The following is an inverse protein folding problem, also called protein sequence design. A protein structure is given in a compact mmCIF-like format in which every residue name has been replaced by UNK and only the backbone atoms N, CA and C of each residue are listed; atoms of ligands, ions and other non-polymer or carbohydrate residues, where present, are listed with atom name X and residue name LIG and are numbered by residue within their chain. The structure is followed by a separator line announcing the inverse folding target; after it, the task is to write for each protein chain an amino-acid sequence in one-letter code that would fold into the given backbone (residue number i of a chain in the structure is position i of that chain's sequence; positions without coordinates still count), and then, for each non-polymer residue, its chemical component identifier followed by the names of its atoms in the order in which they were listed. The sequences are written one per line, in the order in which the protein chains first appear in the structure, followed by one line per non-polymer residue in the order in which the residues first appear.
data_IF_015556904242
#
_entry.id   IF_015556904242
#
_cell.length_a   1.000
_cell.length_b   1.000
_cell.length_c   1.000
_cell.angle_alpha   90.00
_cell.angle_beta   90.00
_cell.angle_gamma   90.00
#
_symmetry.space_group_name_H-M   'P 1'
#
loop_
_entity.id
_entity.type
_entity.pdbx_description
1 polymer ?
#
# COMPACT_ATOMS: atom_id res chain seq x y z
N UNK A 1 -17.39 -16.22 -0.89
CA UNK A 1 -18.65 -17.21 -1.02
C UNK A 1 -17.84 -17.52 -2.57
N UNK A 2 -16.32 -18.40 -2.54
CA UNK A 2 -15.44 -18.74 -4.29
C UNK A 2 -16.59 -20.07 -3.99
N UNK A 3 -16.54 -21.64 -3.10
CA UNK A 3 -16.80 -22.37 -3.47
C UNK A 3 -18.29 -22.70 -4.00
N UNK A 4 -19.16 -22.13 -3.60
CA UNK A 4 -20.67 -22.29 -4.41
C UNK A 4 -20.35 -21.60 -5.44
N UNK A 5 -19.86 -20.87 -5.54
CA UNK A 5 -20.23 -20.73 -7.47
C UNK A 5 -18.99 -21.40 -8.03
N UNK A 6 -18.17 -22.03 -7.68
CA UNK A 6 -17.65 -23.17 -8.56
C UNK A 6 -18.07 -23.98 -8.62
N UNK A 7 -18.93 -24.59 -7.69
CA UNK A 7 -19.41 -25.80 -7.96
C UNK A 7 -20.68 -25.58 -8.95
N UNK A 8 -21.66 -24.42 -9.27
CA UNK A 8 -22.29 -23.95 -10.24
C UNK A 8 -21.48 -23.49 -11.90
N UNK A 9 -20.22 -23.14 -11.51
CA UNK A 9 -19.41 -23.00 -13.03
C UNK A 9 -18.33 -23.56 -12.81
N UNK A 10 -18.11 -24.91 -13.46
CA UNK A 10 -17.00 -25.73 -13.16
C UNK A 10 -15.67 -25.07 -13.71
N UNK A 11 -15.82 -23.88 -14.63
CA UNK A 11 -14.93 -23.26 -15.67
C UNK A 11 -14.23 -21.90 -14.29
N UNK A 12 -14.79 -21.85 -13.58
CA UNK A 12 -14.57 -20.26 -12.53
C UNK A 12 -13.43 -20.62 -12.33
N UNK A 13 -12.51 -19.40 -12.11
CA UNK A 13 -11.16 -19.83 -12.08
C UNK A 13 -10.78 -17.96 -11.26
N UNK A 14 -10.62 -18.38 -9.93
CA UNK A 14 -10.12 -17.44 -8.78
C UNK A 14 -8.65 -17.74 -8.75
N UNK A 15 -8.32 -15.89 -8.45
CA UNK A 15 -7.31 -15.47 -7.19
C UNK A 15 -8.06 -15.01 -5.93
N UNK A 16 -7.16 -16.02 -5.07
CA UNK A 16 -7.14 -14.85 -3.48
C UNK A 16 -5.58 -14.78 -3.26
N UNK A 17 -5.67 -12.98 -2.98
CA UNK A 17 -4.41 -12.54 -2.51
C UNK A 17 -4.83 -12.32 -0.46
N UNK A 18 -3.68 -12.92 -0.35
CA UNK A 18 -3.64 -12.26 1.37
C UNK A 18 -2.53 -11.31 1.88
N UNK A 19 -3.00 -10.69 3.05
CA UNK A 19 -1.81 -9.81 3.93
C UNK A 19 -1.34 -11.41 4.24
N UNK A 20 -0.08 -11.06 4.56
CA UNK A 20 0.69 -11.90 5.54
C UNK A 20 0.04 -12.56 7.01
N UNK A 21 -0.16 -14.00 6.97
CA UNK A 21 -0.98 -14.79 8.34
C UNK A 21 -0.25 -15.87 8.36
N UNK A 22 -0.55 -16.75 9.39
CA UNK A 22 -0.02 -18.27 9.70
C UNK A 22 -0.62 -18.82 9.01
N UNK A 23 -1.80 -18.72 8.63
CA UNK A 23 -2.66 -19.88 7.57
C UNK A 23 -1.60 -20.27 6.46
N UNK A 24 -1.63 -21.47 5.97
CA UNK A 24 -0.61 -21.61 4.92
C UNK A 24 -2.02 -21.92 3.64
N UNK A 25 -0.91 -21.08 3.24
CA UNK A 25 -2.11 -21.84 1.11
C UNK A 25 -3.08 -23.04 1.10
N UNK A 26 -4.01 -22.78 1.20
CA UNK A 26 -4.78 -24.27 0.59
C UNK A 26 -4.39 -24.50 -0.87
N UNK A 27 -4.26 -25.89 -1.39
CA UNK A 27 -3.93 -26.00 -1.99
C UNK A 27 -5.61 -26.78 -2.91
N UNK A 28 -5.69 -25.76 -3.58
CA UNK A 28 -7.35 -26.36 -3.77
C UNK A 28 -7.88 -25.68 -5.26
N UNK A 29 -8.94 -26.98 -6.30
CA UNK A 29 -9.21 -27.06 -6.93
C UNK A 29 -9.65 -25.55 -7.82
N UNK A 30 -8.87 -24.75 -8.78
CA UNK A 30 -9.59 -23.53 -9.53
C UNK A 30 -9.50 -22.44 -8.84
N UNK A 31 -8.70 -22.10 -7.43
CA UNK A 31 -8.42 -21.23 -6.48
C UNK A 31 -7.03 -21.04 -6.36
N UNK A 32 -6.73 -20.29 -7.00
CA UNK A 32 -5.04 -19.30 -6.81
C UNK A 32 -4.80 -18.88 -5.27
N UNK A 33 -4.50 -19.31 -4.61
CA UNK A 33 -3.68 -19.22 -3.48
C UNK A 33 -2.53 -18.09 -3.00
N UNK A 34 -2.43 -17.05 -2.53
CA UNK A 34 -1.45 -15.81 -2.49
C UNK A 34 -1.20 -15.49 -1.19
N UNK A 35 0.01 -15.22 -0.90
CA UNK A 35 -0.03 -14.19 0.19
C UNK A 35 0.88 -13.47 -0.18
N UNK A 36 1.05 -12.52 0.84
CA UNK A 36 1.97 -11.32 0.96
C UNK A 36 3.44 -12.07 1.47
N UNK A 37 4.67 -11.54 1.39
CA UNK A 37 6.13 -12.03 2.28
C UNK A 37 5.71 -10.72 2.89
N UNK A 38 5.60 -9.34 3.21
CA UNK A 38 5.72 -8.15 3.84
C UNK A 38 3.97 -8.38 4.59
N UNK A 39 4.25 -7.78 5.52
CA UNK A 39 2.51 -8.12 6.70
C UNK A 39 1.29 -7.71 5.86
N UNK A 40 1.69 -6.32 4.94
CA UNK A 40 0.62 -6.27 4.17
C UNK A 40 0.86 -5.24 2.79
N UNK A 41 0.11 -5.12 2.15
CA UNK A 41 0.28 -4.73 0.55
C UNK A 41 0.90 -3.00 0.94
N UNK A 42 0.49 -2.21 1.78
CA UNK A 42 1.29 -0.84 2.21
C UNK A 42 2.45 -1.06 2.96
N UNK A 43 3.27 -2.10 3.24
CA UNK A 43 4.30 -2.39 3.31
C UNK A 43 5.30 -1.64 2.08
N UNK A 44 4.69 -2.32 0.73
CA UNK A 44 5.60 -2.05 -0.56
C UNK A 44 5.18 -0.90 -0.85
N UNK A 45 4.26 -0.14 -0.09
CA UNK A 45 4.44 1.20 -0.58
C UNK A 45 5.02 2.40 0.72
N UNK A 46 5.46 2.18 1.89
CA UNK A 46 5.72 2.81 2.83
C UNK A 46 7.51 2.81 2.54
N UNK A 47 7.83 3.86 1.93
CA UNK A 47 9.09 4.58 2.14
C UNK A 47 9.37 5.92 2.00
N UNK A 48 10.47 6.29 2.98
CA UNK A 48 10.58 7.64 3.28
C UNK A 48 10.77 8.44 2.15
N UNK A 49 11.12 8.09 1.40
CA UNK A 49 11.54 8.97 0.02
C UNK A 49 9.68 9.11 -0.92
N UNK A 50 9.41 7.98 -0.87
CA UNK A 50 7.64 7.74 -1.07
C UNK A 50 6.86 9.07 -0.13
N UNK A 51 7.17 8.75 1.03
CA UNK A 51 6.36 10.34 2.01
C UNK A 51 6.79 11.35 1.71
N UNK A 52 8.10 11.51 1.30
CA UNK A 52 8.51 12.99 1.13
C UNK A 52 8.23 13.36 -0.02
N UNK A 53 8.06 12.13 -0.89
CA UNK A 53 7.75 12.63 -2.62
C UNK A 53 6.05 13.19 -2.27
N UNK A 54 4.94 12.43 -1.79
CA UNK A 54 4.11 12.70 -1.31
C UNK A 54 3.98 14.67 -0.86
N UNK A 55 4.70 14.73 0.37
CA UNK A 55 4.80 15.88 0.73
C UNK A 55 4.53 17.09 -0.38
N UNK A 56 5.83 16.94 -0.78
CA UNK A 56 6.19 18.02 -1.70
C UNK A 56 5.62 18.07 -2.93
N UNK A 57 4.73 16.73 -3.55
CA UNK A 57 3.66 17.00 -4.29
C UNK A 57 2.46 17.44 -4.20
N UNK A 58 2.25 17.94 -2.77
CA UNK A 58 1.13 17.77 -2.71
C UNK A 58 0.80 19.49 -2.56
N UNK A 59 1.98 20.26 -1.47
CA UNK A 59 2.71 21.40 -1.43
C UNK A 59 2.89 22.08 -3.01
N UNK A 60 3.32 21.67 -3.98
CA UNK A 60 3.36 22.07 -5.01
C UNK A 60 1.88 22.53 -5.58
N UNK A 61 0.72 21.34 -5.86
CA UNK A 61 -0.30 21.52 -6.18
C UNK A 61 -1.39 22.31 -5.66
N UNK A 62 -0.90 22.85 -3.93
CA UNK A 62 -2.14 23.49 -3.19
C UNK A 62 -1.53 24.69 -3.12
N UNK A 63 -0.18 25.15 -3.46
CA UNK A 63 0.60 26.17 -3.47
C UNK A 63 -0.52 27.55 -4.07
N UNK A 64 -0.72 28.57 -3.39
CA UNK A 64 -1.43 29.76 -3.77
C UNK A 64 -0.90 30.17 -4.92
N UNK A 65 0.61 30.05 -5.59
CA UNK A 65 0.81 30.13 -6.83
C UNK A 65 2.51 30.03 -6.73
N UNK A 66 3.03 29.91 -7.60
CA UNK A 66 4.56 29.97 -8.17
C UNK A 66 5.27 30.49 -7.08
N UNK A 67 5.11 31.59 -6.42
CA UNK A 67 6.12 32.31 -5.36
C UNK A 67 6.18 31.80 -3.98
N UNK A 68 4.92 30.59 -3.87
CA UNK A 68 4.74 30.42 -2.43
C UNK A 68 5.63 28.63 -2.55
N UNK A 69 5.22 28.35 -3.86
CA UNK A 69 5.69 27.02 -4.14
C UNK A 69 6.82 26.78 -3.57
N UNK A 70 8.29 26.86 -3.26
CA UNK A 70 9.52 26.69 -2.68
C UNK A 70 9.23 26.90 -1.20
N UNK A 71 8.65 28.01 -0.89
CA UNK A 71 8.36 28.02 0.72
C UNK A 71 6.91 26.56 1.29
N UNK A 72 6.61 26.11 0.78
CA UNK A 72 4.99 25.50 1.05
C UNK A 72 6.02 23.73 0.66
N UNK A 73 6.50 23.66 -0.49
CA UNK A 73 7.29 22.43 -0.80
C UNK A 73 8.35 22.47 0.64
N UNK A 74 9.33 23.36 0.98
CA UNK A 74 10.21 23.11 2.39
C UNK A 74 9.47 22.69 3.85
N UNK A 75 8.57 23.78 3.65
CA UNK A 75 7.52 23.59 5.25
C UNK A 75 6.64 22.22 4.75
N UNK A 76 6.08 21.42 4.28
CA UNK A 76 5.84 20.38 4.18
C UNK A 76 6.71 19.03 4.04
N UNK A 77 7.83 19.32 3.21
CA UNK A 77 8.59 18.22 3.26
C UNK A 77 9.65 18.21 4.91
N UNK A 78 10.06 19.77 5.67
CA UNK A 78 10.23 19.10 7.02
C UNK A 78 9.55 18.97 7.74
N UNK A 79 8.24 19.08 7.68
CA UNK A 79 7.27 18.82 9.00
C UNK A 79 6.87 17.09 8.44
N UNK A 80 6.82 16.41 7.48
CA UNK A 80 7.06 15.68 6.90
C UNK A 80 8.23 14.62 7.24
N UNK A 81 9.44 14.76 7.37
CA UNK A 81 10.45 14.37 8.06
C UNK A 81 10.72 14.26 9.37
N UNK A 82 10.10 15.22 9.82
CA UNK A 82 10.07 15.68 11.54
C UNK A 82 9.21 14.66 11.98
N UNK A 83 7.95 14.50 11.54
CA UNK A 83 7.14 13.15 11.62
C UNK A 83 7.24 11.67 12.39
N UNK A 84 8.25 11.49 10.83
CA UNK A 84 8.59 10.15 10.50
C UNK A 84 9.56 9.99 11.44
N UNK A 85 10.49 10.78 12.05
CA UNK A 85 11.72 10.50 12.91
C UNK A 85 11.18 10.34 14.26
N UNK A 86 9.92 11.37 14.23
CA UNK A 86 9.20 11.56 15.58
C UNK A 86 8.42 10.00 15.94
N UNK A 87 7.72 9.30 14.98
CA UNK A 87 7.54 8.21 15.43
C UNK A 87 8.04 7.06 14.51
N UNK A 88 9.20 6.54 14.62
CA UNK A 88 10.72 5.99 14.67
C UNK A 88 11.45 5.88 15.87
N UNK A 89 11.43 7.06 16.62
CA UNK A 89 12.10 7.45 17.35
C UNK A 89 10.60 6.65 18.90
N UNK A 90 9.76 7.17 18.33
CA UNK A 90 8.37 6.68 19.33
C UNK A 90 8.17 4.95 19.56
N UNK A 91 8.42 4.05 18.15
CA UNK A 91 8.45 3.07 17.83
C UNK A 91 9.94 2.08 18.42
N UNK A 92 10.95 2.96 18.06
CA UNK A 92 12.05 2.44 19.06
C UNK A 92 12.17 2.06 20.34
N UNK A 93 11.31 3.34 21.41
CA UNK A 93 11.19 3.24 22.37
C UNK A 93 10.25 2.16 22.86
N UNK A 94 9.25 1.95 22.54
CA UNK A 94 8.18 1.05 22.36
C UNK A 94 8.95 0.02 22.11
N UNK A 95 9.48 -0.38 21.68
CA UNK A 95 10.08 -1.57 21.36
C UNK A 95 9.38 -2.30 20.06
N UNK A 96 8.33 -1.71 19.19
CA UNK A 96 7.53 -2.28 18.28
C UNK A 96 7.75 -2.40 16.98
N UNK A 97 9.30 -2.40 16.62
CA UNK A 97 10.09 -3.02 15.24
C UNK A 97 10.23 -1.45 14.76
N UNK A 98 10.43 -1.73 12.91
CA UNK A 98 10.30 -0.43 12.27
C UNK A 98 9.31 -0.57 10.82
N UNK A 99 8.80 0.31 11.03
CA UNK A 99 7.90 0.71 9.37
C UNK A 99 8.33 0.07 8.32
N UNK A 100 9.72 0.16 8.28
CA UNK A 100 10.89 -0.31 7.28
C UNK A 100 10.98 -1.96 7.11
N UNK A 101 10.88 -2.52 8.20
CA UNK A 101 11.14 -3.86 7.96
C UNK A 101 10.04 -4.82 7.14
N UNK A 102 8.95 -4.30 6.57
CA UNK A 102 7.71 -5.30 6.38
C UNK A 102 7.23 -6.48 7.15
N UNK A 103 7.43 -6.52 8.66
CA UNK A 103 6.94 -7.14 9.52
C UNK A 103 5.34 -6.19 10.15
N UNK A 104 5.76 -5.14 10.41
CA UNK A 104 4.46 -4.52 11.23
C UNK A 104 3.38 -4.45 10.75
N UNK A 105 2.17 -4.38 11.11
CA UNK A 105 1.17 -3.53 10.30
C UNK A 105 0.97 -2.21 10.18
N UNK A 106 1.98 -1.96 9.18
CA UNK A 106 2.46 -0.42 8.55
C UNK A 106 1.30 0.72 8.35
N UNK A 107 0.09 0.22 7.89
CA UNK A 107 -1.20 0.75 8.18
C UNK A 107 -1.78 1.39 9.31
N UNK A 108 -2.16 0.40 9.73
CA UNK A 108 -2.11 1.17 10.85
C UNK A 108 -1.39 1.82 12.20
N UNK A 109 -0.22 0.86 12.47
CA UNK A 109 0.74 1.47 13.45
C UNK A 109 1.72 2.60 12.74
N UNK A 110 1.77 2.68 11.93
CA UNK A 110 2.62 3.96 11.50
C UNK A 110 2.58 5.17 10.11
N UNK A 111 1.31 4.49 8.78
CA UNK A 111 0.95 5.62 7.84
C UNK A 111 -0.58 6.47 8.50
N UNK A 112 -1.58 5.70 9.56
CA UNK A 112 -2.59 6.68 9.75
C UNK A 112 -2.27 7.32 10.86
N UNK A 113 -1.20 7.19 12.25
CA UNK A 113 -0.67 8.44 12.67
C UNK A 113 0.26 9.43 12.29
N UNK A 114 1.09 8.66 10.75
CA UNK A 114 2.05 9.80 10.37
C UNK A 114 1.23 10.48 9.65
N UNK A 115 -0.32 10.20 8.90
CA UNK A 115 -1.07 11.35 8.17
C UNK A 115 -2.00 12.17 9.03
N UNK A 116 -2.14 11.65 10.08
CA UNK A 116 -2.77 12.51 10.97
C UNK A 116 -2.36 13.43 11.63
N UNK A 117 -0.73 13.54 12.08
CA UNK A 117 -0.02 13.89 12.87
C UNK A 117 0.35 15.06 11.74
N UNK A 118 0.73 14.22 10.77
CA UNK A 118 1.56 15.19 9.08
C UNK A 118 0.64 16.61 8.98
N UNK A 119 -1.17 16.10 8.96
CA UNK A 119 -1.69 17.34 8.24
C UNK A 119 -2.29 18.15 9.51
N UNK A 120 -2.57 17.61 11.24
CA UNK A 120 -2.73 18.35 11.89
C UNK A 120 -1.56 19.64 12.17
N UNK A 121 -0.23 18.72 11.99
CA UNK A 121 0.80 19.69 12.41
C UNK A 121 1.01 21.30 11.19
N UNK A 122 0.52 21.30 10.16
CA UNK A 122 0.22 21.78 9.23
C UNK A 122 -1.38 22.40 8.82
N UNK A 123 -2.09 22.56 10.01
CA UNK A 123 -3.47 23.20 10.19
C UNK A 123 -4.07 22.56 9.07
N UNK A 124 -4.00 21.38 8.30
CA UNK A 124 -4.32 21.06 7.10
C UNK A 124 -5.27 19.97 7.54
N UNK A 125 -6.65 19.79 6.41
CA UNK A 125 -7.56 18.32 6.90
C UNK A 125 -6.71 17.30 6.21
N UNK A 126 -6.99 16.05 6.96
CA UNK A 126 -6.33 14.80 6.57
C UNK A 126 -7.19 14.17 5.39
N UNK A 127 -6.44 14.61 3.94
CA UNK A 127 -6.57 14.10 2.94
C UNK A 127 -5.61 12.80 2.24
N UNK A 128 -5.14 11.90 3.72
CA UNK A 128 -4.52 10.38 3.66
C UNK A 128 -5.38 9.84 4.46
N UNK A 129 -6.53 9.83 4.70
CA UNK A 129 -7.17 8.57 5.34
C UNK A 129 -6.70 6.98 4.85
N UNK A 130 -6.53 5.96 5.55
CA UNK A 130 -6.49 4.65 5.26
C UNK A 130 -6.69 4.61 4.17
N UNK A 131 -7.90 4.72 3.64
CA UNK A 131 -8.60 4.10 2.17
C UNK A 131 -7.57 4.71 1.38
N UNK A 132 -6.81 5.76 0.94
CA UNK A 132 -6.27 6.48 0.23
C UNK A 132 -4.86 5.94 0.50
N UNK A 133 -4.50 5.34 0.95
CA UNK A 133 -2.82 5.09 0.67
C UNK A 133 -2.74 4.68 -0.81
N UNK A 134 -3.12 3.81 -1.63
CA UNK A 134 -2.93 3.55 -2.99
C UNK A 134 -2.56 4.46 -3.30
N UNK A 135 -3.29 6.14 -3.06
CA UNK A 135 -2.38 6.87 -4.08
C UNK A 135 -0.67 7.00 -3.55
N UNK A 136 0.18 6.66 -2.85
CA UNK A 136 1.10 6.53 -2.67
C UNK A 136 1.80 5.71 -3.29
N UNK A 137 1.09 5.06 -4.72
CA UNK A 137 1.58 4.31 -5.90
C UNK A 137 1.96 5.33 -6.55
N UNK A 138 1.87 6.82 -6.92
CA UNK A 138 2.07 7.02 -7.64
C UNK A 138 3.77 8.09 -7.56
N UNK A 139 4.36 7.91 -6.21
CA UNK A 139 5.42 8.19 -5.55
C UNK A 139 6.40 7.10 -5.61
N UNK A 140 5.79 6.13 -5.58
CA UNK A 140 7.26 4.56 -5.47
C UNK A 140 8.05 4.74 -7.00
N UNK A 141 9.26 4.48 -6.78
CA UNK A 141 10.18 4.62 -7.60
C UNK A 141 10.01 3.19 -8.52
N UNK A 142 9.84 3.17 -9.77
CA UNK A 142 10.10 1.72 -10.57
C UNK A 142 10.93 0.63 -9.82
N UNK A 143 11.91 0.72 -9.51
CA UNK A 143 13.28 0.46 -9.15
C UNK A 143 12.94 0.00 -8.15
N UNK A 144 12.11 0.70 -6.99
CA UNK A 144 11.77 0.19 -5.69
C UNK A 144 10.89 -0.66 -5.29
N UNK A 145 9.65 -0.64 -6.35
CA UNK A 145 8.46 -1.90 -6.84
C UNK A 145 9.09 -3.31 -6.63
N UNK A 146 8.75 -3.37 -5.12
CA UNK A 146 9.12 -5.41 -5.01
C UNK A 146 9.19 -6.02 -6.16
N UNK A 147 9.95 -7.26 -6.68
CA UNK A 147 9.93 -8.31 -7.67
C UNK A 147 8.38 -8.86 -7.24
N UNK A 148 8.33 -8.75 -5.71
CA UNK A 148 6.82 -9.83 -5.09
C UNK A 148 5.27 -9.07 -6.10
N UNK A 149 5.68 -7.82 -6.45
CA UNK A 149 4.26 -6.90 -6.74
C UNK A 149 4.12 -7.48 -8.09
N UNK A 150 5.17 -7.85 -8.79
CA UNK A 150 5.09 -8.41 -10.25
C UNK A 150 4.67 -9.15 -9.92
N UNK A 151 5.80 -10.61 -9.41
CA UNK A 151 4.96 -11.85 -9.10
C UNK A 151 3.71 -12.34 -8.94
N UNK A 152 2.98 -11.14 -7.88
CA UNK A 152 1.42 -11.43 -7.71
C UNK A 152 0.84 -10.92 -8.77
N UNK A 153 0.95 -9.71 -9.77
CA UNK A 153 0.31 -9.37 -10.81
C UNK A 153 0.46 -10.70 -11.91
N UNK A 154 1.59 -10.90 -12.13
CA UNK A 154 1.50 -11.96 -13.28
C UNK A 154 1.04 -13.06 -12.65
N UNK A 155 1.12 -13.31 -11.58
CA UNK A 155 -0.04 -15.02 -11.21
C UNK A 155 -1.61 -14.52 -11.35
N UNK A 156 -2.28 -13.11 -11.07
CA UNK A 156 -3.45 -12.52 -11.45
C UNK A 156 -3.56 -12.56 -12.93
N UNK A 157 -2.77 -12.58 -14.26
CA UNK A 157 -2.53 -12.13 -15.30
C UNK A 157 -2.81 -13.73 -15.93
N UNK A 158 -2.10 -14.46 -15.18
CA UNK A 158 -2.26 -15.88 -15.91
C UNK A 158 -3.08 -16.58 -15.34
N UNK A 159 -3.95 -16.45 -14.69
CA UNK A 159 -5.34 -16.82 -14.14
C UNK A 159 -6.38 -16.54 -14.85
N UNK A 160 -6.39 -15.08 -15.34
CA UNK A 160 -7.21 -14.55 -16.12
C UNK A 160 -7.03 -15.08 -17.32
N UNK A 161 -6.13 -15.55 -17.89
CA UNK A 161 -5.75 -16.02 -19.30
C UNK A 161 -6.61 -17.31 -19.22
N UNK A 162 -6.31 -18.17 -18.24
CA UNK A 162 -7.04 -19.42 -18.03
C UNK A 162 -8.50 -19.69 -17.94
N UNK A 163 -9.03 -18.23 -17.55
CA UNK A 163 -10.71 -18.13 -17.48
C UNK A 163 -10.91 -18.47 -18.97
N UNK A 164 -11.86 -19.17 -18.86
CA UNK A 164 -13.01 -19.27 -20.08
C UNK A 164 -14.18 -18.34 -20.39
N UNK A 165 -14.72 -17.30 -20.79
CA UNK A 165 -15.73 -16.83 -20.85
C UNK A 165 -17.07 -17.26 -20.79
N UNK A 166 -18.04 -17.50 -20.46
CA UNK A 166 -19.47 -18.49 -20.50
C UNK A 166 -19.74 -18.46 -21.53
N UNK A 167 -19.73 -17.44 -22.72
CA UNK A 167 -20.51 -17.28 -24.03
C UNK A 167 -19.48 -18.33 -24.57
N UNK A 168 -18.79 -19.05 -25.16
CA UNK A 168 -17.87 -19.85 -25.58
C UNK A 168 -17.90 -21.24 -25.15
N UNK A 169 -18.76 -21.55 -24.21
CA UNK A 169 -19.34 -23.24 -23.48
C UNK A 169 -20.60 -23.32 -24.22
N UNK A 170 -21.09 -23.23 -25.58
CA UNK A 170 -21.96 -23.89 -26.45
C UNK A 170 -21.87 -24.36 -27.29
#
# INVERSE_FOLDING_TARGET
HFYPLAEAFPCLKGVALFDRHDKSPADEKGLVWLMWKQREIESYLCYPEVLIAYAESTARKEAPGPLFEEVEVKRRRETMQKEIATLEDAMKTLKRGSPWDGEMKVSDDFLTPLFENYHEKLGLYNEMPKRSFHELVEFVPVEKLSGEVKEKLDAIAEVVKQARPVSEAG
#
